data_IF_242493750827
#
_entry.id   IF_242493750827
#
_cell.length_a   1.000
_cell.length_b   1.000
_cell.length_c   1.000
_cell.angle_alpha   90.00
_cell.angle_beta   90.00
_cell.angle_gamma   90.00
#
_symmetry.space_group_name_H-M   'P 1'
#
loop_
_entity.id
_entity.type
_entity.pdbx_description
1 polymer ?
#
# COMPACT_ATOMS: atom_id res chain seq x y z
N UNK A 1 -15.68 56.92 10.91
CA UNK A 1 -15.23 55.82 10.46
C UNK A 1 -16.02 54.46 10.35
N UNK A 2 -15.53 53.74 9.31
CA UNK A 2 -16.23 52.81 9.01
C UNK A 2 -15.66 51.65 9.19
N UNK A 3 -16.00 51.13 9.62
CA UNK A 3 -15.48 49.23 9.72
C UNK A 3 -16.81 48.59 9.95
N UNK A 4 -17.74 47.62 8.61
CA UNK A 4 -18.82 47.14 8.66
C UNK A 4 -17.92 45.53 9.19
N UNK A 5 -17.41 45.11 10.33
CA UNK A 5 -17.58 43.68 10.78
C UNK A 5 -18.42 42.44 10.08
N UNK A 6 -17.99 41.98 8.89
CA UNK A 6 -18.22 41.20 8.43
C UNK A 6 -17.44 39.87 8.63
N UNK A 7 -18.07 39.26 8.98
CA UNK A 7 -17.28 37.74 8.92
C UNK A 7 -18.12 36.65 9.74
N UNK A 8 -19.57 36.53 8.96
CA UNK A 8 -20.17 35.53 9.42
C UNK A 8 -19.63 34.05 9.58
N UNK A 9 -19.28 33.63 10.05
CA UNK A 9 -18.90 32.22 10.66
C UNK A 9 -20.36 31.42 9.84
N UNK A 10 -20.32 30.98 8.95
CA UNK A 10 -20.77 29.26 9.16
C UNK A 10 -20.54 28.74 7.40
N UNK A 11 -20.04 27.26 8.28
CA UNK A 11 -20.85 26.00 7.40
C UNK A 11 -19.78 25.62 6.14
N UNK A 12 -18.66 25.03 6.64
CA UNK A 12 -18.30 23.63 5.66
C UNK A 12 -17.06 23.09 6.29
N UNK A 13 -17.58 22.01 7.31
CA UNK A 13 -18.29 20.86 7.00
C UNK A 13 -18.14 19.66 6.02
N UNK A 14 -16.08 19.54 6.00
CA UNK A 14 -15.45 18.86 5.20
C UNK A 14 -14.91 17.55 6.32
N UNK A 15 -16.18 17.16 6.96
CA UNK A 15 -15.15 15.64 7.54
C UNK A 15 -14.99 15.05 6.19
N UNK A 16 -13.69 15.58 6.16
CA UNK A 16 -12.71 14.41 5.58
C UNK A 16 -12.20 13.04 6.48
N UNK A 17 -13.27 12.46 5.96
CA UNK A 17 -13.29 11.06 6.72
C UNK A 17 -11.65 10.49 6.91
N UNK A 18 -11.23 10.16 7.86
CA UNK A 18 -10.12 9.77 8.20
C UNK A 18 -10.05 8.36 7.09
N UNK A 19 -9.41 8.46 5.90
CA UNK A 19 -8.91 7.25 5.47
C UNK A 19 -7.55 6.99 6.33
N UNK A 20 -7.49 5.66 6.58
CA UNK A 20 -6.05 5.79 7.41
C UNK A 20 -5.12 5.53 6.53
N UNK A 21 -4.64 6.66 6.69
CA UNK A 21 -3.02 6.85 6.25
C UNK A 21 -2.39 5.55 6.92
N UNK A 22 -2.39 4.68 6.50
CA UNK A 22 -1.17 3.79 6.70
C UNK A 22 -0.33 3.86 5.65
N UNK A 23 -0.57 4.87 4.97
CA UNK A 23 0.89 4.82 3.73
C UNK A 23 1.83 3.88 4.29
N UNK A 24 1.65 2.70 3.77
CA UNK A 24 2.60 1.99 4.08
C UNK A 24 4.32 2.65 3.62
N UNK A 25 4.67 2.98 4.81
CA UNK A 25 5.90 3.79 4.09
C UNK A 25 6.91 2.69 3.17
N UNK A 26 6.75 3.35 2.03
CA UNK A 26 7.92 2.56 1.35
C UNK A 26 8.93 1.81 1.93
N UNK A 27 8.53 0.81 2.19
CA UNK A 27 9.69 -0.10 2.68
C UNK A 27 10.93 -0.57 1.97
N UNK A 28 11.90 -1.00 2.12
CA UNK A 28 12.89 -0.56 0.93
C UNK A 28 13.31 -1.85 0.88
N UNK A 29 12.28 -2.12 -0.78
CA UNK A 29 12.56 -3.84 -1.28
C UNK A 29 13.82 -4.60 -0.94
N UNK A 30 12.96 -5.34 -0.02
CA UNK A 30 14.66 -6.32 -0.15
C UNK A 30 15.39 -6.61 -1.75
N UNK A 31 16.77 -6.45 -1.25
CA UNK A 31 17.39 -7.09 -2.87
C UNK A 31 16.47 -8.14 -3.27
N UNK A 32 15.86 -9.04 -2.78
CA UNK A 32 15.45 -10.40 -2.84
C UNK A 32 14.06 -9.74 -3.49
N UNK A 33 13.45 -9.58 -2.98
CA UNK A 33 11.52 -8.39 -3.75
C UNK A 33 12.73 -7.57 -5.10
N UNK A 34 13.45 -7.02 -5.37
CA UNK A 34 13.44 -5.86 -6.41
C UNK A 34 14.26 -7.16 -7.75
N UNK A 35 14.56 -7.96 -7.20
CA UNK A 35 15.27 -9.36 -7.92
C UNK A 35 13.80 -10.30 -8.28
N UNK A 36 13.20 -10.65 -8.00
CA UNK A 36 11.90 -11.14 -8.10
C UNK A 36 10.93 -10.43 -8.80
N UNK A 37 10.83 -8.80 -8.55
CA UNK A 37 10.19 -8.42 -9.04
C UNK A 37 10.55 -7.71 -10.93
N UNK A 38 12.11 -8.40 -10.84
CA UNK A 38 12.28 -8.32 -12.34
C UNK A 38 11.74 -9.09 -13.01
N UNK A 39 12.12 -10.81 -12.25
CA UNK A 39 11.20 -11.71 -12.97
C UNK A 39 10.39 -11.84 -13.16
N UNK A 40 9.05 -11.76 -12.05
CA UNK A 40 7.67 -11.59 -12.13
C UNK A 40 7.03 -10.46 -12.00
N UNK A 41 6.72 -9.33 -12.65
CA UNK A 41 6.32 -8.14 -12.28
C UNK A 41 4.79 -8.20 -11.63
N UNK A 42 4.90 -7.32 -10.67
CA UNK A 42 3.10 -7.22 -10.40
C UNK A 42 2.73 -7.99 -9.30
N UNK A 43 3.90 -8.52 -8.32
CA UNK A 43 3.92 -8.94 -6.90
C UNK A 43 3.84 -8.07 -6.01
N UNK A 44 3.90 -8.00 -4.61
CA UNK A 44 4.04 -7.48 -3.44
C UNK A 44 4.98 -7.82 -2.17
N UNK A 45 6.25 -7.06 -2.27
CA UNK A 45 6.86 -7.43 -1.37
C UNK A 45 6.06 -7.56 0.25
N UNK A 46 6.34 -8.55 0.97
CA UNK A 46 5.60 -8.77 2.50
C UNK A 46 6.60 -8.62 3.81
N UNK A 47 6.15 -7.90 4.86
CA UNK A 47 6.42 -7.18 5.69
C UNK A 47 7.72 -8.67 6.31
N UNK A 48 7.49 -10.12 5.65
CA UNK A 48 8.68 -11.25 6.24
C UNK A 48 10.35 -11.55 5.14
N UNK A 49 9.31 -10.24 4.43
CA UNK A 49 10.89 -10.45 2.76
C UNK A 49 9.97 -11.65 1.49
N UNK A 50 8.85 -11.96 1.93
CA UNK A 50 8.29 -12.86 0.35
C UNK A 50 7.83 -12.19 -0.70
N UNK A 51 8.32 -12.72 -1.79
CA UNK A 51 7.33 -11.60 -2.48
C UNK A 51 6.00 -12.38 -3.70
N UNK A 52 5.13 -11.57 -3.26
CA UNK A 52 4.13 -12.70 -3.54
C UNK A 52 3.29 -11.82 -4.91
N UNK A 53 3.12 -13.04 -5.91
CA UNK A 53 2.37 -12.30 -7.15
C UNK A 53 0.54 -13.09 -7.10
N UNK A 54 0.28 -13.09 -8.49
CA UNK A 54 -1.48 -13.64 -8.62
C UNK A 54 -1.16 -15.14 -8.31
N UNK A 55 0.28 -16.06 -8.86
CA UNK A 55 0.11 -17.21 -8.99
C UNK A 55 1.23 -17.79 -8.37
N UNK A 56 2.13 -17.25 -7.63
CA UNK A 56 3.25 -17.89 -7.02
C UNK A 56 3.75 -16.89 -5.49
N UNK A 57 3.93 -17.65 -4.79
CA UNK A 57 5.02 -16.87 -3.67
C UNK A 57 6.45 -17.66 -3.81
N UNK A 58 7.38 -16.47 -3.43
CA UNK A 58 8.99 -16.37 -3.72
C UNK A 58 9.07 -16.51 -2.27
N UNK A 59 9.91 -17.65 -1.76
CA UNK A 59 10.20 -17.12 -0.66
C UNK A 59 12.15 -17.15 -0.37
N UNK A 60 12.42 -15.98 0.59
CA UNK A 60 13.83 -15.90 0.64
C UNK A 60 14.72 -16.98 1.25
N UNK A 61 14.07 -18.56 1.24
CA UNK A 61 14.81 -19.43 1.32
C UNK A 61 14.93 -19.79 -0.49
N UNK A 62 14.70 -18.86 -1.59
CA UNK A 62 15.07 -19.79 -2.46
C UNK A 62 13.81 -21.04 -3.08
N UNK A 63 13.17 -20.87 -2.09
CA UNK A 63 11.64 -21.36 -2.79
C UNK A 63 10.32 -21.14 -3.21
N UNK A 64 9.81 -21.60 -4.25
CA UNK A 64 8.53 -21.11 -4.85
C UNK A 64 7.48 -21.75 -4.52
N UNK A 65 6.62 -21.38 -4.17
CA UNK A 65 5.39 -21.82 -3.77
C UNK A 65 4.18 -21.32 -4.57
N UNK A 66 3.40 -22.26 -5.40
CA UNK A 66 2.21 -22.01 -6.24
C UNK A 66 1.19 -21.16 -5.25
N UNK A 67 0.56 -20.36 -5.19
CA UNK A 67 -0.11 -19.64 -4.73
C UNK A 67 -1.78 -20.43 -5.50
N UNK A 68 -2.53 -21.37 -5.21
CA UNK A 68 -3.39 -21.68 -5.82
C UNK A 68 -4.64 -21.07 -5.06
N UNK A 69 -5.27 -20.50 -5.90
CA UNK A 69 -6.27 -19.32 -5.82
C UNK A 69 -7.32 -20.19 -5.57
N UNK A 70 -7.86 -20.13 -4.02
CA UNK A 70 -9.13 -20.84 -3.79
C UNK A 70 -10.08 -21.17 -4.64
N UNK A 71 -10.15 -22.34 -5.64
CA UNK A 71 -11.07 -22.78 -6.53
C UNK A 71 -11.72 -24.15 -5.43
N UNK A 72 -12.45 -23.53 -4.27
CA UNK A 72 -13.50 -24.69 -4.05
C UNK A 72 -14.36 -24.30 -3.40
#
# INVERSE_FOLDING_TARGET
MKTKIVLATLMMGFGMVGAPALAQAPRPDTEFCAKARKADPGGICTPKGEYVTASKVYLPDGRVVARTTGGE
#
